data_IF_191162142664
#
_entry.id   IF_191162142664
#
_cell.length_a   1.000
_cell.length_b   1.000
_cell.length_c   1.000
_cell.angle_alpha   90.00
_cell.angle_beta   90.00
_cell.angle_gamma   90.00
#
_symmetry.space_group_name_H-M   'P 1'
#
loop_
_entity.id
_entity.type
_entity.pdbx_description
1 polymer ?
#
# COMPACT_ATOMS: atom_id res chain seq x y z
N UNK A 1 -55.04 30.67 -49.25
CA UNK A 1 -53.74 30.19 -49.33
C UNK A 1 -52.76 31.09 -49.03
N UNK A 2 -52.74 32.77 -48.98
CA UNK A 2 -51.69 33.38 -48.83
C UNK A 2 -51.52 33.64 -46.96
N UNK A 3 -52.07 33.16 -46.36
CA UNK A 3 -51.99 33.39 -44.39
C UNK A 3 -50.93 32.60 -44.32
N UNK A 4 -50.75 31.46 -44.79
CA UNK A 4 -49.59 30.20 -44.22
C UNK A 4 -48.52 30.29 -45.40
N UNK A 5 -47.97 31.12 -46.07
CA UNK A 5 -46.80 31.83 -46.80
C UNK A 5 -46.34 32.79 -45.98
N UNK A 6 -46.89 33.71 -45.34
CA UNK A 6 -46.16 34.90 -44.09
C UNK A 6 -45.94 34.25 -42.64
N UNK A 7 -46.85 32.98 -42.50
CA UNK A 7 -45.56 32.71 -41.19
C UNK A 7 -44.02 31.58 -41.13
N UNK A 8 -44.17 31.01 -42.50
CA UNK A 8 -43.10 30.46 -42.84
C UNK A 8 -41.85 31.34 -43.17
N UNK A 9 -42.18 32.56 -43.33
CA UNK A 9 -41.08 33.51 -43.91
C UNK A 9 -40.55 34.34 -42.34
N UNK A 10 -41.87 34.19 -41.29
CA UNK A 10 -41.90 34.90 -40.12
C UNK A 10 -40.73 33.99 -39.38
N UNK A 11 -40.68 32.65 -39.46
CA UNK A 11 -40.58 31.42 -38.49
C UNK A 11 -38.82 31.41 -39.20
N UNK A 12 -38.34 31.46 -40.96
CA UNK A 12 -37.18 31.56 -41.20
C UNK A 12 -36.09 32.65 -40.66
N UNK A 13 -37.07 33.86 -40.60
CA UNK A 13 -36.16 35.25 -40.30
C UNK A 13 -35.99 35.05 -38.87
N UNK A 14 -36.58 34.49 -37.96
CA UNK A 14 -36.37 34.01 -36.28
C UNK A 14 -35.45 33.39 -35.96
N UNK A 15 -35.27 32.00 -37.17
CA UNK A 15 -34.35 31.02 -36.88
C UNK A 15 -32.93 31.55 -37.39
N UNK A 16 -32.71 32.76 -38.57
CA UNK A 16 -31.66 33.08 -38.73
C UNK A 16 -30.96 34.27 -37.48
N UNK A 17 -32.32 34.89 -37.42
CA UNK A 17 -31.81 35.91 -36.24
C UNK A 17 -31.26 34.97 -35.08
N UNK A 18 -31.49 34.04 -33.87
CA UNK A 18 -31.19 33.16 -33.46
C UNK A 18 -29.83 32.49 -33.99
N UNK A 19 -29.94 31.82 -35.07
CA UNK A 19 -28.32 31.62 -35.78
C UNK A 19 -27.10 33.01 -35.31
N UNK A 20 -27.71 33.92 -36.09
CA UNK A 20 -26.68 35.39 -35.87
C UNK A 20 -26.16 35.18 -34.43
N UNK A 21 -27.07 35.38 -33.72
CA UNK A 21 -26.75 35.84 -32.28
C UNK A 21 -26.06 35.26 -31.50
N UNK A 22 -26.22 33.54 -31.82
CA UNK A 22 -26.06 32.51 -31.20
C UNK A 22 -23.92 32.24 -32.25
N UNK A 23 -24.03 32.98 -33.04
CA UNK A 23 -22.49 33.17 -33.13
C UNK A 23 -21.54 34.12 -33.05
N UNK A 24 -22.29 35.04 -32.54
CA UNK A 24 -21.38 36.51 -31.76
C UNK A 24 -20.97 35.77 -30.25
N UNK A 25 -21.55 34.71 -29.64
CA UNK A 25 -21.63 34.17 -28.25
C UNK A 25 -20.35 33.36 -28.22
N UNK A 26 -19.98 32.76 -29.43
CA UNK A 26 -18.76 31.65 -29.19
C UNK A 26 -17.60 32.37 -29.99
N UNK A 27 -17.54 33.87 -30.25
CA UNK A 27 -16.66 34.31 -31.02
C UNK A 27 -16.00 35.02 -29.17
N UNK A 28 -15.61 34.16 -28.25
CA UNK A 28 -14.91 34.47 -26.94
C UNK A 28 -13.63 34.62 -27.67
N UNK A 29 -12.90 35.82 -26.99
CA UNK A 29 -10.98 36.54 -27.20
C UNK A 29 -10.75 34.91 -26.13
N UNK A 30 -10.17 34.42 -27.68
CA UNK A 30 -9.07 33.55 -26.40
C UNK A 30 -7.60 34.86 -26.19
N UNK A 31 -7.87 35.75 -25.70
CA UNK A 31 -6.81 36.38 -24.82
C UNK A 31 -5.83 35.07 -23.98
N UNK A 32 -4.42 34.83 -24.42
CA UNK A 32 -3.62 34.21 -23.56
C UNK A 32 -3.59 34.65 -22.23
N UNK A 33 -4.31 34.31 -20.86
CA UNK A 33 -3.99 34.16 -19.97
C UNK A 33 -2.40 35.07 -19.76
N UNK A 34 -1.79 34.56 -20.16
CA UNK A 34 -0.14 34.82 -19.97
C UNK A 34 0.48 36.56 -20.16
N UNK A 35 -0.28 36.67 -20.70
CA UNK A 35 -0.65 38.32 -21.54
C UNK A 35 -1.23 39.38 -20.58
N UNK A 36 -2.07 38.95 -19.52
CA UNK A 36 -2.65 39.62 -18.25
C UNK A 36 -1.90 40.45 -17.79
N UNK A 37 -1.34 41.76 -17.62
CA UNK A 37 -0.59 42.43 -16.34
C UNK A 37 0.91 42.46 -16.90
N UNK A 38 1.07 41.84 -18.36
CA UNK A 38 2.11 42.16 -19.25
C UNK A 38 3.15 43.72 -19.48
N UNK A 39 1.83 44.34 -19.55
CA UNK A 39 2.32 45.94 -20.22
C UNK A 39 2.91 47.08 -19.06
N UNK A 40 2.26 45.99 -17.67
CA UNK A 40 2.53 47.03 -16.51
C UNK A 40 4.28 46.35 -15.93
N UNK A 41 5.15 45.66 -16.64
CA UNK A 41 5.88 45.03 -16.63
C UNK A 41 7.16 45.55 -17.63
N UNK A 42 8.35 46.49 -17.05
CA UNK A 42 9.36 46.93 -18.21
C UNK A 42 9.73 45.42 -18.59
N UNK A 43 10.33 46.24 -19.84
CA UNK A 43 10.83 45.35 -20.92
C UNK A 43 11.94 44.87 -20.51
N UNK A 44 12.78 45.39 -19.95
CA UNK A 44 14.05 44.77 -19.49
C UNK A 44 13.93 43.82 -18.20
N UNK A 45 12.57 43.53 -17.70
CA UNK A 45 12.65 42.82 -16.15
C UNK A 45 11.08 41.15 -17.04
N UNK A 46 10.62 41.44 -17.76
CA UNK A 46 9.97 40.07 -18.68
C UNK A 46 11.30 39.25 -18.71
N UNK A 47 10.73 38.14 -18.32
CA UNK A 47 10.47 36.82 -18.44
C UNK A 47 10.84 36.20 -20.19
N UNK A 48 11.71 36.10 -21.05
CA UNK A 48 11.60 35.57 -22.34
C UNK A 48 11.89 34.29 -21.84
N UNK A 49 10.65 33.77 -22.52
CA UNK A 49 10.61 32.10 -22.49
C UNK A 49 10.93 31.56 -23.45
N UNK A 50 12.39 31.45 -24.36
CA UNK A 50 12.83 30.46 -25.32
C UNK A 50 12.94 28.97 -25.05
N UNK A 51 12.58 28.53 -26.32
CA UNK A 51 12.74 27.11 -26.63
C UNK A 51 13.29 26.63 -27.15
N UNK A 52 14.66 25.96 -26.56
CA UNK A 52 16.01 25.63 -27.21
C UNK A 52 16.06 23.94 -27.62
N UNK A 53 15.10 24.25 -29.29
CA UNK A 53 15.23 22.71 -30.11
C UNK A 53 16.47 22.71 -30.51
N UNK A 54 17.21 23.13 -30.39
CA UNK A 54 18.98 22.60 -30.81
C UNK A 54 19.41 21.89 -30.60
N UNK A 55 19.11 21.43 -29.21
CA UNK A 55 19.86 20.48 -28.23
C UNK A 55 19.37 19.39 -28.52
N UNK A 56 19.65 18.44 -28.81
CA UNK A 56 19.66 16.61 -29.00
C UNK A 56 19.68 15.76 -27.23
N UNK A 57 18.21 15.64 -27.17
CA UNK A 57 18.56 14.98 -25.55
C UNK A 57 18.52 13.30 -26.21
N UNK A 58 19.40 12.66 -25.57
CA UNK A 58 19.48 11.28 -25.58
C UNK A 58 19.27 10.77 -24.62
N UNK A 59 18.08 10.30 -24.24
CA UNK A 59 17.27 9.56 -23.39
C UNK A 59 17.64 8.12 -23.70
N UNK A 60 18.08 7.52 -22.55
CA UNK A 60 18.15 5.93 -22.21
C UNK A 60 17.50 5.20 -20.88
N UNK A 61 17.34 4.06 -20.79
CA UNK A 61 16.77 3.28 -20.02
C UNK A 61 18.01 2.85 -19.43
N UNK A 62 18.64 3.32 -18.20
CA UNK A 62 19.29 2.34 -17.01
C UNK A 62 18.55 1.65 -16.26
N UNK A 63 19.50 0.21 -16.63
CA UNK A 63 19.03 -1.43 -15.72
C UNK A 63 19.27 -0.84 -14.32
N UNK A 64 18.59 -0.34 -12.85
CA UNK A 64 18.75 -1.01 -11.93
C UNK A 64 18.65 -1.78 -11.39
N UNK A 65 20.31 -2.32 -10.66
CA UNK A 65 19.54 -3.90 -10.03
C UNK A 65 19.03 -4.28 -8.97
N UNK A 66 18.51 -2.99 -7.80
CA UNK A 66 18.06 -3.46 -6.83
C UNK A 66 17.58 -2.16 -6.31
N UNK A 67 16.85 -1.80 -5.53
CA UNK A 67 15.94 -1.15 -5.00
C UNK A 67 15.96 -1.11 -3.40
N UNK A 68 16.34 -0.56 -2.18
CA UNK A 68 16.52 -0.44 -0.82
C UNK A 68 14.71 -0.97 -0.38
N UNK A 69 14.57 -1.40 0.38
CA UNK A 69 13.02 -2.12 0.83
C UNK A 69 13.10 -1.97 2.36
N UNK A 70 14.28 -1.55 3.30
CA UNK A 70 14.35 -1.78 4.39
C UNK A 70 13.27 -0.38 5.20
N UNK A 71 13.30 0.41 4.68
CA UNK A 71 12.92 1.54 5.42
C UNK A 71 11.42 1.68 5.25
N UNK A 72 10.61 1.19 4.45
CA UNK A 72 9.35 1.68 3.95
C UNK A 72 8.36 1.08 4.63
N UNK A 73 7.36 2.65 5.25
CA UNK A 73 6.06 2.18 5.79
C UNK A 73 5.27 1.39 5.59
N UNK A 74 5.10 0.67 4.64
CA UNK A 74 4.19 0.07 4.05
C UNK A 74 4.84 -1.47 3.14
N UNK A 75 4.09 -2.29 3.26
CA UNK A 75 5.23 -3.50 2.59
C UNK A 75 3.72 -3.73 1.32
N UNK A 76 3.97 -4.65 0.74
CA UNK A 76 3.17 -4.74 -0.56
C UNK A 76 3.72 -6.72 -0.75
N UNK A 77 2.12 -7.15 -1.14
CA UNK A 77 2.66 -8.46 -0.92
C UNK A 77 1.39 -9.14 -2.64
N UNK A 78 1.99 -10.11 -3.23
CA UNK A 78 0.98 -10.54 -4.31
C UNK A 78 2.21 -11.01 -5.30
N UNK A 79 1.20 -11.37 -6.75
CA UNK A 79 2.19 -11.46 -7.96
C UNK A 79 1.15 -10.95 -9.05
N UNK A 80 2.22 -9.93 -10.13
CA UNK A 80 1.51 -9.61 -11.19
C UNK A 80 2.62 -9.88 -12.64
N UNK A 81 2.32 -10.93 -13.50
CA UNK A 81 2.81 -10.82 -14.74
C UNK A 81 2.32 -9.38 -15.48
N UNK A 82 3.28 -9.17 -16.60
CA UNK A 82 3.41 -7.97 -17.07
C UNK A 82 4.34 -8.77 -18.67
N UNK A 83 3.56 -8.55 -19.48
CA UNK A 83 3.89 -9.44 -21.01
C UNK A 83 5.54 -8.43 -21.26
N UNK A 84 5.85 -7.55 -21.05
CA UNK A 84 7.33 -6.85 -21.21
C UNK A 84 8.17 -7.27 -20.04
N UNK A 85 7.57 -6.96 -18.91
CA UNK A 85 8.48 -7.26 -17.96
C UNK A 85 8.55 -8.77 -17.01
N UNK A 86 7.61 -9.60 -18.06
CA UNK A 86 7.67 -10.94 -16.95
C UNK A 86 7.04 -10.96 -15.99
N UNK A 87 7.15 -12.19 -14.54
CA UNK A 87 6.45 -12.05 -13.76
C UNK A 87 7.28 -11.24 -12.25
N UNK A 88 6.72 -10.38 -11.89
CA UNK A 88 6.95 -9.59 -10.60
C UNK A 88 5.97 -10.27 -8.98
N UNK A 89 7.05 -10.85 -8.56
CA UNK A 89 6.39 -11.70 -7.17
C UNK A 89 7.25 -10.29 -5.71
N UNK A 90 6.10 -10.21 -4.69
CA UNK A 90 6.25 -9.37 -3.77
C UNK A 90 5.70 -10.23 -2.27
N UNK A 91 6.96 -10.03 -1.13
CA UNK A 91 6.37 -11.08 -0.19
C UNK A 91 7.50 -9.82 0.65
N UNK A 92 6.43 -10.35 1.99
CA UNK A 92 6.64 -9.02 2.90
C UNK A 92 7.29 -9.90 4.47
N UNK A 93 8.39 -9.26 4.71
CA UNK A 93 9.25 -9.93 6.49
C UNK A 93 8.62 -8.70 7.66
N UNK A 94 8.26 -8.88 8.62
CA UNK A 94 8.68 -8.17 9.40
C UNK A 94 8.65 -7.84 10.75
N UNK A 95 9.38 -7.34 12.12
CA UNK A 95 9.85 -7.83 13.23
C UNK A 95 8.16 -7.52 13.81
N UNK A 96 7.90 -7.95 15.15
CA UNK A 96 6.92 -7.45 15.96
C UNK A 96 7.45 -6.86 17.40
N UNK A 97 6.93 -5.91 17.57
CA UNK A 97 6.70 -5.14 18.87
C UNK A 97 6.17 -4.74 19.79
N UNK A 98 6.22 -5.06 20.96
CA UNK A 98 5.17 -4.80 22.12
C UNK A 98 4.48 -3.61 22.48
N UNK A 99 3.04 -3.03 21.91
CA UNK A 99 2.46 -1.91 21.95
C UNK A 99 2.29 -1.41 23.23
N UNK A 100 1.72 -2.66 23.98
CA UNK A 100 1.45 -2.59 25.60
C UNK A 100 2.17 -3.47 26.86
N UNK A 101 2.86 -2.08 27.79
CA UNK A 101 3.83 -2.78 28.62
C UNK A 101 2.94 -2.87 30.15
N UNK A 102 1.84 -3.78 30.07
CA UNK A 102 1.12 -3.98 31.29
C UNK A 102 1.47 -4.86 31.81
N UNK A 103 2.17 -3.91 33.25
CA UNK A 103 2.52 -4.68 34.29
C UNK A 103 1.51 -5.69 35.12
N UNK A 104 0.29 -5.28 34.57
CA UNK A 104 -0.86 -6.17 35.34
C UNK A 104 -0.91 -7.93 34.80
N UNK A 105 -0.15 -7.72 33.65
CA UNK A 105 -0.05 -9.06 33.05
C UNK A 105 1.07 -9.87 33.07
N UNK A 106 1.80 -9.44 34.14
CA UNK A 106 3.14 -9.75 34.61
C UNK A 106 3.25 -10.64 36.17
N UNK A 107 2.18 -10.92 36.52
CA UNK A 107 1.40 -11.47 38.09
C UNK A 107 2.22 -12.86 37.58
N UNK A 108 3.61 -13.54 38.99
CA UNK A 108 3.94 -14.59 38.45
C UNK A 108 2.60 -15.30 39.37
N UNK A 109 2.28 -14.97 40.10
CA UNK A 109 0.94 -16.47 40.70
C UNK A 109 -0.38 -15.99 39.58
N UNK A 110 -0.26 -15.48 38.77
CA UNK A 110 -1.14 -15.84 37.75
C UNK A 110 -0.45 -16.60 36.54
N UNK A 111 -1.91 -17.90 36.51
CA UNK A 111 -1.27 -19.37 35.54
C UNK A 111 -2.57 -18.25 34.46
N UNK A 112 -1.82 -18.59 33.27
CA UNK A 112 -1.92 -17.98 31.73
C UNK A 112 -2.28 -19.54 30.98
N UNK A 113 -3.48 -19.40 30.70
CA UNK A 113 -4.03 -20.23 29.52
C UNK A 113 -3.82 -19.44 27.85
N UNK A 114 -3.44 -20.10 27.20
CA UNK A 114 -3.72 -19.40 25.90
C UNK A 114 -5.48 -19.78 25.11
N UNK A 115 -6.49 -18.95 24.40
CA UNK A 115 -7.26 -19.09 23.84
C UNK A 115 -6.80 -18.93 22.53
N UNK A 116 -5.90 -18.06 21.80
CA UNK A 116 -6.25 -17.36 20.89
C UNK A 116 -5.19 -16.92 20.64
N UNK A 117 -4.97 -16.90 19.25
CA UNK A 117 -3.85 -15.71 18.80
C UNK A 117 -4.32 -14.93 17.33
N UNK A 118 -4.23 -14.18 17.53
CA UNK A 118 -5.15 -13.29 15.94
C UNK A 118 -4.16 -12.28 15.68
N UNK A 119 -4.03 -12.28 14.05
CA UNK A 119 -3.50 -11.12 13.16
C UNK A 119 -4.94 -10.14 12.68
N UNK A 120 -4.33 -9.17 12.47
CA UNK A 120 -5.14 -8.13 12.44
C UNK A 120 -4.09 -7.01 11.13
N UNK A 121 -4.36 -7.32 9.98
CA UNK A 121 -3.74 -6.76 8.91
C UNK A 121 -4.76 -5.74 8.38
N UNK A 122 -3.65 -4.16 8.27
CA UNK A 122 -4.61 -3.63 7.92
C UNK A 122 -3.58 -3.25 6.52
N UNK A 123 -4.78 -3.51 5.32
CA UNK A 123 -4.74 -3.78 4.11
C UNK A 123 -4.99 -2.07 3.99
N UNK A 124 -4.68 -1.64 2.85
CA UNK A 124 -4.64 0.00 2.44
C UNK A 124 -4.69 0.53 1.05
N UNK A 125 -4.19 -0.68 0.48
CA UNK A 125 -4.39 -0.68 -1.11
C UNK A 125 -4.14 -1.59 -2.12
N UNK A 126 -4.20 -1.48 -3.59
CA UNK A 126 -4.35 -2.60 -4.36
C UNK A 126 -3.65 -2.02 -5.33
N UNK A 127 -3.00 -2.64 -5.98
CA UNK A 127 -2.28 -2.38 -7.51
C UNK A 127 -2.39 -3.39 -8.56
N UNK A 128 -2.99 -3.26 -9.67
CA UNK A 128 -3.20 -4.31 -10.70
C UNK A 128 -4.82 -4.40 -10.94
N UNK A 129 -5.24 -5.63 -11.01
CA UNK A 129 -6.84 -6.00 -10.86
C UNK A 129 -7.13 -6.12 -9.26
N UNK A 130 -8.55 -4.78 -9.41
CA UNK A 130 -9.53 -4.90 -8.12
C UNK A 130 -10.06 -5.95 -8.06
N UNK A 131 -10.31 -6.41 -6.58
CA UNK A 131 -10.75 -7.37 -5.96
C UNK A 131 -10.29 -8.75 -6.23
N UNK A 132 -9.03 -8.60 -7.42
CA UNK A 132 -8.14 -10.30 -7.56
C UNK A 132 -7.95 -10.76 -6.10
N UNK A 133 -8.43 -12.51 -6.07
CA UNK A 133 -8.18 -12.88 -4.44
C UNK A 133 -6.68 -13.04 -5.17
N UNK A 134 -5.90 -13.27 -3.89
CA UNK A 134 -4.81 -13.48 -3.60
C UNK A 134 -4.75 -14.51 -2.31
N UNK A 135 -4.00 -15.65 -2.36
CA UNK A 135 -3.34 -16.27 -1.31
C UNK A 135 -2.40 -16.17 -0.65
N UNK A 136 -2.45 -16.06 0.65
CA UNK A 136 -1.58 -15.23 1.54
C UNK A 136 -0.79 -16.57 2.56
N UNK A 137 0.02 -16.51 2.67
CA UNK A 137 0.74 -17.94 3.49
C UNK A 137 1.82 -17.04 4.73
N UNK A 138 1.11 -17.00 6.29
CA UNK A 138 1.72 -16.76 7.53
C UNK A 138 2.88 -18.16 7.87
N UNK A 139 4.24 -17.43 8.08
CA UNK A 139 5.12 -18.30 8.56
C UNK A 139 5.87 -17.45 9.25
N UNK A 140 6.32 -17.76 10.99
CA UNK A 140 7.12 -17.93 11.73
C UNK A 140 8.72 -16.95 11.08
N UNK A 141 9.33 -16.00 11.37
CA UNK A 141 10.69 -15.95 11.23
C UNK A 141 11.07 -16.78 12.41
N UNK A 142 12.41 -17.48 11.69
CA UNK A 142 13.01 -18.15 13.23
C UNK A 142 14.57 -17.38 13.34
N UNK A 143 15.10 -16.37 12.71
CA UNK A 143 16.04 -14.99 13.52
C UNK A 143 15.08 -13.72 13.07
N UNK A 144 15.80 -12.62 13.93
CA UNK A 144 15.49 -11.37 13.51
C UNK A 144 15.76 -10.56 12.28
N UNK A 145 14.85 -9.91 11.91
CA UNK A 145 15.49 -8.42 10.84
C UNK A 145 16.71 -7.86 11.64
N UNK A 146 17.55 -8.13 10.81
CA UNK A 146 18.85 -7.04 11.19
C UNK A 146 18.50 -5.89 11.06
N UNK A 147 18.72 -4.84 11.92
CA UNK A 147 18.21 -3.19 11.58
C UNK A 147 18.93 -2.18 9.98
N UNK A 148 17.71 -1.73 9.37
CA UNK A 148 18.71 -0.94 8.44
C UNK A 148 19.78 -0.08 8.22
N UNK A 149 20.29 -0.25 9.48
CA UNK A 149 21.90 1.03 9.75
C UNK A 149 22.34 -0.20 10.05
N UNK A 150 22.60 -1.37 10.39
CA UNK A 150 23.91 -2.27 10.21
C UNK A 150 23.93 -3.18 8.29
N UNK A 151 22.25 -3.25 7.95
CA UNK A 151 22.27 -4.23 6.81
C UNK A 151 21.19 -3.90 6.56
N UNK A 152 21.41 -3.51 4.70
CA UNK A 152 20.34 -3.15 3.95
C UNK A 152 20.13 -4.10 3.13
N UNK A 153 18.90 -4.01 2.93
CA UNK A 153 16.96 -4.98 2.59
C UNK A 153 17.24 -4.09 0.74
N UNK A 154 17.25 -5.26 -0.01
CA UNK A 154 17.03 -4.51 -1.68
C UNK A 154 15.82 -5.50 -1.67
N UNK A 155 14.87 -5.46 -2.68
CA UNK A 155 14.21 -5.89 -3.98
C UNK A 155 14.01 -7.41 -4.06
N UNK A 156 15.78 -7.36 -4.49
CA UNK A 156 16.03 -8.91 -4.85
C UNK A 156 16.82 -9.66 -3.66
N UNK A 157 16.34 -9.43 -2.04
CA UNK A 157 16.86 -9.77 -0.85
C UNK A 157 15.91 -11.33 -1.03
N UNK A 158 16.44 -12.12 -0.84
CA UNK A 158 15.92 -13.37 -0.54
C UNK A 158 15.83 -13.47 1.20
N UNK A 159 14.54 -13.92 1.92
CA UNK A 159 14.32 -14.22 3.33
C UNK A 159 14.41 -15.53 3.45
N UNK A 160 15.47 -16.42 4.02
CA UNK A 160 15.37 -17.74 3.72
C UNK A 160 15.25 -18.23 5.47
N UNK A 161 15.29 -17.58 6.31
CA UNK A 161 15.32 -17.48 7.96
C UNK A 161 13.91 -17.39 8.21
N UNK A 162 12.75 -18.54 8.16
CA UNK A 162 11.49 -18.80 8.62
C UNK A 162 11.40 -20.07 8.79
N UNK A 163 10.14 -20.62 9.22
CA UNK A 163 9.94 -21.60 9.61
C UNK A 163 8.93 -22.44 8.24
N UNK A 164 9.01 -23.27 7.68
CA UNK A 164 8.44 -23.79 6.56
C UNK A 164 6.97 -23.91 6.51
N UNK A 165 6.56 -24.36 8.09
CA UNK A 165 5.33 -24.87 8.48
C UNK A 165 4.61 -23.28 8.23
N UNK A 166 3.06 -23.65 7.75
CA UNK A 166 2.52 -22.61 7.61
C UNK A 166 1.33 -22.10 9.35
N UNK A 167 1.57 -20.88 9.75
CA UNK A 167 0.75 -20.91 10.68
C UNK A 167 -0.87 -20.24 10.42
N UNK A 168 -0.57 -19.56 9.01
CA UNK A 168 -2.08 -19.30 8.64
C UNK A 168 -2.20 -19.03 7.44
N UNK A 169 -3.33 -19.46 6.35
CA UNK A 169 -3.56 -19.14 5.19
C UNK A 169 -4.49 -18.41 4.74
N UNK A 170 -5.08 -17.50 3.92
CA UNK A 170 -5.65 -16.78 3.88
C UNK A 170 -5.97 -15.99 2.82
N UNK A 171 -6.96 -15.77 2.41
CA UNK A 171 -7.51 -14.70 1.37
C UNK A 171 -7.17 -13.08 1.18
N UNK A 172 -6.93 -12.41 0.55
CA UNK A 172 -7.00 -11.43 -0.24
C UNK A 172 -7.19 -10.99 -0.95
N UNK A 173 -8.68 -9.78 -0.73
CA UNK A 173 -9.56 -9.46 -2.17
C UNK A 173 -10.08 -7.90 -1.93
N UNK A 174 -9.93 -7.61 -1.00
CA UNK A 174 -10.26 -6.45 -0.66
C UNK A 174 -9.87 -5.24 0.10
N UNK A 175 -9.46 -3.93 0.02
CA UNK A 175 -8.47 -3.10 0.94
C UNK A 175 -9.72 -2.90 1.81
N UNK A 176 -9.03 -2.98 3.18
CA UNK A 176 -9.97 -3.97 4.29
C UNK A 176 -9.11 -4.46 5.67
N UNK A 177 -9.86 -4.02 6.77
CA UNK A 177 -8.88 -4.76 8.22
C UNK A 177 -9.47 -5.89 8.55
N UNK A 178 -8.13 -6.90 7.99
CA UNK A 178 -8.82 -8.41 7.74
C UNK A 178 -7.89 -9.01 8.86
N UNK A 179 -9.16 -9.55 10.10
CA UNK A 179 -8.75 -10.73 10.86
C UNK A 179 -8.52 -11.85 10.24
N UNK A 180 -7.47 -12.45 11.01
CA UNK A 180 -6.76 -13.76 10.89
C UNK A 180 -6.57 -14.66 12.35
N UNK A 181 -7.11 -15.29 12.57
CA UNK A 181 -6.91 -16.30 13.55
C UNK A 181 -5.98 -17.51 13.42
N UNK A 182 -4.75 -17.37 13.74
CA UNK A 182 -4.06 -18.36 13.47
C UNK A 182 -4.23 -19.45 14.19
N UNK A 183 -3.73 -20.82 13.55
CA UNK A 183 -4.62 -22.15 13.45
C UNK A 183 -3.61 -23.14 13.44
N UNK A 184 -3.54 -24.21 15.02
CA UNK A 184 -2.40 -25.22 14.79
C UNK A 184 -1.21 -25.14 15.86
N UNK A 185 -0.66 -25.77 15.75
CA UNK A 185 0.62 -26.42 16.34
C UNK A 185 1.47 -25.75 16.82
N UNK A 186 1.80 -25.06 15.72
CA UNK A 186 2.72 -23.59 15.62
C UNK A 186 2.24 -22.53 15.89
N UNK A 187 0.84 -21.80 15.86
CA UNK A 187 -0.11 -21.12 16.11
C UNK A 187 0.05 -20.79 17.71
N UNK A 188 -0.41 -22.43 18.06
CA UNK A 188 -0.37 -22.64 19.90
C UNK A 188 1.04 -22.26 20.62
N UNK A 189 2.26 -22.88 20.10
CA UNK A 189 3.33 -22.58 20.21
C UNK A 189 3.90 -21.02 20.43
N UNK A 190 3.75 -19.87 18.87
CA UNK A 190 4.19 -18.52 18.89
C UNK A 190 2.94 -18.14 20.38
N UNK A 191 1.67 -18.40 20.58
CA UNK A 191 1.01 -17.92 21.43
C UNK A 191 1.57 -18.06 22.73
N UNK A 192 1.66 -18.98 23.30
CA UNK A 192 2.13 -19.82 24.30
C UNK A 192 3.79 -19.11 24.51
N UNK A 193 4.61 -19.07 23.61
CA UNK A 193 5.35 -17.90 23.45
C UNK A 193 5.44 -16.87 24.06
N UNK A 194 4.40 -15.78 23.71
CA UNK A 194 3.83 -14.79 24.36
C UNK A 194 3.35 -14.52 25.70
N UNK A 195 2.49 -15.60 25.69
CA UNK A 195 1.83 -15.23 27.02
C UNK A 195 2.76 -15.55 28.03
N UNK A 196 3.98 -16.29 27.76
CA UNK A 196 4.70 -16.75 28.81
C UNK A 196 6.23 -15.70 29.50
N UNK A 197 6.16 -14.75 28.32
CA UNK A 197 7.19 -13.97 28.19
C UNK A 197 7.16 -13.15 30.06
N UNK A 198 8.24 -12.89 30.13
CA UNK A 198 8.53 -12.16 31.74
C UNK A 198 8.08 -10.48 32.00
N UNK A 199 8.44 -10.16 32.78
CA UNK A 199 8.15 -8.67 32.77
C UNK A 199 9.15 -7.87 31.84
N UNK A 200 10.28 -8.14 32.23
CA UNK A 200 11.87 -7.61 31.87
C UNK A 200 11.94 -8.14 30.25
N UNK A 201 11.25 -9.38 30.09
CA UNK A 201 11.31 -9.29 28.25
C UNK A 201 10.49 -8.77 27.21
N UNK A 202 9.23 -8.18 28.09
CA UNK A 202 8.12 -7.39 27.67
C UNK A 202 8.61 -5.63 27.51
N UNK A 203 9.66 -5.35 28.49
CA UNK A 203 10.16 -4.27 28.75
C UNK A 203 11.28 -3.80 27.97
N UNK A 204 11.49 -4.24 27.35
CA UNK A 204 12.84 -4.47 26.78
C UNK A 204 12.97 -5.12 25.09
N UNK A 205 12.85 -4.11 24.21
CA UNK A 205 12.74 -4.56 22.60
C UNK A 205 13.63 -5.33 22.57
N UNK A 206 14.95 -5.55 22.97
CA UNK A 206 15.70 -6.48 22.69
C UNK A 206 15.96 -7.76 23.24
N UNK A 207 15.38 -7.81 24.12
CA UNK A 207 14.86 -9.33 25.07
C UNK A 207 13.62 -9.46 24.35
N UNK A 208 12.66 -9.01 23.93
CA UNK A 208 11.46 -9.22 23.17
C UNK A 208 11.92 -10.06 21.78
N UNK A 209 12.80 -9.11 21.02
CA UNK A 209 13.29 -9.83 19.62
C UNK A 209 14.04 -11.43 19.93
N UNK A 210 14.00 -11.39 20.93
CA UNK A 210 15.38 -12.83 21.61
C UNK A 210 14.44 -13.85 21.35
N UNK A 211 12.73 -13.72 21.89
CA UNK A 211 11.77 -15.04 21.76
C UNK A 211 11.12 -14.65 20.69
N UNK A 212 10.11 -13.31 19.95
CA UNK A 212 9.01 -13.04 19.34
C UNK A 212 10.09 -12.58 17.81
N UNK A 213 10.44 -13.52 17.07
CA UNK A 213 11.50 -12.77 15.51
C UNK A 213 10.67 -12.17 15.06
N UNK A 214 9.34 -12.10 14.45
CA UNK A 214 8.36 -11.76 13.78
C UNK A 214 7.66 -13.09 12.58
N UNK A 215 7.25 -12.47 11.61
CA UNK A 215 6.23 -12.89 10.26
C UNK A 215 7.05 -12.58 9.39
N UNK A 216 7.03 -13.50 8.41
CA UNK A 216 7.48 -13.58 7.02
C UNK A 216 5.84 -14.00 6.15
N UNK A 217 5.31 -13.31 5.50
CA UNK A 217 4.11 -13.39 4.45
C UNK A 217 4.64 -13.60 3.39
N UNK A 218 4.27 -14.79 2.65
CA UNK A 218 4.48 -15.28 1.51
C UNK A 218 2.98 -15.65 0.25
N UNK A 219 3.70 -15.46 -0.92
CA UNK A 219 2.36 -16.15 -2.21
C UNK A 219 2.66 -17.49 -2.80
N UNK A 220 1.67 -17.96 -3.11
CA UNK A 220 2.11 -18.71 -4.37
C UNK A 220 1.58 -17.80 -5.98
N UNK A 221 2.85 -17.81 -6.74
CA UNK A 221 2.53 -16.41 -7.53
C UNK A 221 1.86 -17.16 -8.34
N UNK A 222 1.70 -18.45 -8.95
CA UNK A 222 0.64 -18.92 -9.63
C UNK A 222 -0.90 -19.13 -9.67
N UNK A 223 -1.08 -18.69 -8.43
CA UNK A 223 -2.56 -18.58 -7.65
C UNK A 223 -2.99 -17.11 -7.48
N UNK A 224 -1.83 -16.48 -7.18
CA UNK A 224 -1.85 -15.00 -6.63
C UNK A 224 -1.73 -13.78 -8.11
N UNK A 225 -1.80 -14.54 -9.29
CA UNK A 225 -1.54 -13.18 -10.03
C UNK A 225 -2.05 -12.12 -10.68
N UNK A 226 -2.29 -11.26 -10.75
CA UNK A 226 -3.53 -10.13 -11.21
C UNK A 226 -3.10 -8.88 -10.12
N UNK A 227 -2.85 -9.06 -9.28
CA UNK A 227 -2.62 -7.95 -7.60
C UNK A 227 -1.45 -8.14 -6.70
N UNK A 228 -0.98 -6.42 -6.49
CA UNK A 228 -0.52 -6.46 -5.17
C UNK A 228 -1.22 -5.64 -4.25
N UNK A 229 -1.26 -5.91 -3.27
CA UNK A 229 -1.75 -5.68 -1.95
C UNK A 229 -0.87 -4.92 -1.03
N UNK A 230 -1.43 -3.54 -0.46
CA UNK A 230 -0.43 -3.06 0.35
C UNK A 230 -0.95 -2.81 1.89
N UNK A 231 0.11 -3.88 2.44
CA UNK A 231 -0.20 -3.85 4.17
C UNK A 231 0.69 -2.38 4.93
N UNK A 232 -0.02 -1.73 5.79
CA UNK A 232 0.55 -1.10 6.47
C UNK A 232 0.71 -1.59 7.82
N UNK A 233 1.98 -1.76 8.54
CA UNK A 233 2.48 -2.73 9.29
C UNK A 233 2.29 -2.20 10.64
N UNK A 234 2.79 -0.65 10.80
CA UNK A 234 2.42 -0.21 12.13
C UNK A 234 0.66 -0.16 12.27
N UNK A 235 0.12 -0.18 11.18
CA UNK A 235 -1.19 0.18 11.71
C UNK A 235 -1.67 -1.40 11.78
N UNK A 236 -1.41 -2.75 11.94
CA UNK A 236 -1.82 -3.64 11.69
C UNK A 236 -1.04 -4.24 13.03
N UNK A 237 -1.89 -5.45 13.51
CA UNK A 237 -1.53 -5.63 15.25
C UNK A 237 -1.96 -7.40 15.60
N UNK A 238 -0.93 -8.09 16.44
CA UNK A 238 -1.73 -9.25 17.11
C UNK A 238 -2.30 -8.99 18.03
N UNK A 239 -3.11 -9.46 18.44
CA UNK A 239 -4.22 -10.09 19.81
C UNK A 239 -3.99 -11.04 19.79
N UNK A 240 -3.64 -11.19 21.21
CA UNK A 240 -3.64 -12.89 22.05
C UNK A 240 -4.78 -12.55 23.24
N UNK A 241 -5.61 -13.68 23.35
CA UNK A 241 -6.61 -13.84 24.02
C UNK A 241 -6.43 -14.94 24.69
N UNK A 242 -6.34 -14.96 26.29
CA UNK A 242 -5.36 -16.20 27.11
C UNK A 242 -6.85 -15.40 28.27
N UNK A 243 -7.14 -16.69 29.39
CA UNK A 243 -7.84 -16.90 30.30
C UNK A 243 -6.39 -16.81 31.77
N UNK A 244 -6.76 -16.24 32.64
CA UNK A 244 -5.99 -16.38 33.89
C UNK A 244 -6.90 -16.47 35.05
N UNK A 245 -5.87 -17.76 35.94
CA UNK A 245 -6.76 -18.25 36.98
C UNK A 245 -5.46 -17.58 37.87
N UNK A 246 -6.12 -17.38 39.01
CA UNK A 246 -5.16 -17.67 40.31
C UNK A 246 -5.56 -18.35 41.04
N UNK A 247 -3.68 -18.62 41.25
CA UNK A 247 -4.27 -19.70 42.62
C UNK A 247 -4.21 -19.74 43.61
#
# INVERSE_FOLDING_TARGET
>A
MAQQRNSSRLLIRSLFAILATTSFIFGGCTDDQSTVGSKFIPENERYQIAVDTSELVDAYTVLQDSILTGNFSKGIIGSMTNPFLGRTTATIATGIYPYFKDVALFDPNNQRELDSVVVILDITGVIGQKNKPITVYLHELTKNLVPDTIKHYYSNSVISDFDNGVMASFTMNKVERKRIKLDGALATKFGNNLINLTKEEMESDSLFELKIKGFYFNTNPDESDGAFYTINPIGSQISVYYKISST
#
